data_IF_943813468374
#
_entry.id   IF_943813468374
#
_cell.length_a   1.000
_cell.length_b   1.000
_cell.length_c   1.000
_cell.angle_alpha   90.00
_cell.angle_beta   90.00
_cell.angle_gamma   90.00
#
_symmetry.space_group_name_H-M   'P 1'
#
loop_
_entity.id
_entity.type
_entity.pdbx_description
1 polymer ?
#
# COMPACT_ATOMS: atom_id res chain seq x y z
N UNK A 1 -28.96 -8.04 -2.15
CA UNK A 1 -28.64 -6.65 -1.81
C UNK A 1 -27.99 -6.90 -0.81
N UNK A 2 -27.11 -7.87 0.39
CA UNK A 2 -26.09 -8.36 1.10
C UNK A 2 -24.64 -7.76 0.50
N UNK A 3 -24.71 -8.44 -0.61
CA UNK A 3 -23.21 -8.25 -1.29
C UNK A 3 -22.88 -7.25 -1.55
N UNK A 4 -23.58 -6.08 -2.62
CA UNK A 4 -23.62 -5.34 -2.43
C UNK A 4 -23.30 -4.38 -1.23
N UNK A 5 -24.08 -4.42 -0.27
CA UNK A 5 -23.83 -3.67 1.13
C UNK A 5 -22.33 -4.17 1.27
N UNK A 6 -22.07 -5.37 1.65
CA UNK A 6 -20.78 -5.93 2.20
C UNK A 6 -19.20 -5.29 1.12
N UNK A 7 -19.70 -5.30 -0.08
CA UNK A 7 -18.69 -4.98 -0.76
C UNK A 7 -18.36 -2.77 -0.91
N UNK A 8 -19.54 -2.78 -0.78
CA UNK A 8 -19.51 -1.10 -0.23
C UNK A 8 -18.57 -0.79 1.28
N UNK A 9 -19.30 -1.22 2.05
CA UNK A 9 -18.54 -1.20 3.44
C UNK A 9 -17.01 -1.38 3.23
N UNK A 10 -16.86 -2.73 2.71
CA UNK A 10 -14.62 -2.72 2.32
C UNK A 10 -14.52 -1.62 1.29
N UNK A 11 -14.65 -1.45 0.26
CA UNK A 11 -14.20 -0.64 -0.47
C UNK A 11 -14.64 0.98 0.10
N UNK A 12 -15.10 1.65 1.06
CA UNK A 12 -15.50 2.61 2.18
C UNK A 12 -14.34 2.44 2.96
N UNK A 13 -14.31 1.11 3.61
CA UNK A 13 -12.86 1.15 4.70
C UNK A 13 -11.50 1.08 4.11
N UNK A 14 -11.49 0.46 2.98
CA UNK A 14 -10.09 0.62 2.52
C UNK A 14 -9.42 2.10 1.46
N UNK A 15 -10.35 2.46 1.51
CA UNK A 15 -10.51 4.45 1.01
C UNK A 15 -10.07 5.14 2.20
N UNK A 16 -10.83 4.77 2.54
CA UNK A 16 -10.60 5.56 4.51
C UNK A 16 -9.17 5.65 4.83
N UNK A 17 -8.90 4.21 5.30
CA UNK A 17 -7.95 3.38 5.11
C UNK A 17 -6.15 4.41 4.43
N UNK A 18 -6.55 3.98 3.13
CA UNK A 18 -5.48 4.39 2.10
C UNK A 18 -5.51 6.00 2.36
N UNK A 19 -6.38 6.55 2.22
CA UNK A 19 -6.59 8.39 2.33
C UNK A 19 -5.96 8.89 4.09
N UNK A 20 -6.20 8.14 4.71
CA UNK A 20 -6.13 8.59 6.45
C UNK A 20 -4.18 8.15 6.01
N UNK A 21 -3.56 6.65 5.40
CA UNK A 21 -1.85 6.47 5.60
C UNK A 21 -1.21 7.21 4.41
N UNK A 22 -2.01 7.74 3.47
CA UNK A 22 -1.12 8.72 2.23
C UNK A 22 -1.37 9.91 3.05
N UNK A 23 -2.06 10.57 3.89
CA UNK A 23 -2.17 11.84 5.07
C UNK A 23 -1.02 11.71 5.40
N UNK A 24 -0.85 10.41 6.43
CA UNK A 24 -0.31 10.13 7.48
C UNK A 24 1.27 9.98 7.23
N UNK A 25 1.73 9.51 6.39
CA UNK A 25 2.72 8.99 5.87
C UNK A 25 3.44 9.41 4.76
N UNK A 26 2.79 10.47 3.78
CA UNK A 26 3.20 11.13 2.80
C UNK A 26 3.73 12.87 3.00
N UNK A 27 2.60 13.43 3.41
CA UNK A 27 1.82 14.67 4.20
C UNK A 27 2.54 15.10 5.57
N UNK A 28 2.12 14.07 5.93
CA UNK A 28 2.91 14.69 7.40
C UNK A 28 4.08 14.43 7.88
N UNK A 29 4.31 12.41 7.66
CA UNK A 29 5.30 12.58 8.12
C UNK A 29 6.34 12.16 7.08
N UNK A 30 6.07 12.44 6.04
CA UNK A 30 7.22 12.63 4.91
C UNK A 30 8.13 11.72 5.09
N UNK A 31 7.95 9.84 5.11
CA UNK A 31 8.14 8.99 5.17
C UNK A 31 9.23 8.75 4.16
N UNK A 32 8.68 8.44 2.95
CA UNK A 32 9.28 8.61 1.60
C UNK A 32 10.68 9.01 1.43
N UNK A 33 10.04 10.21 1.60
CA UNK A 33 11.37 11.27 1.54
C UNK A 33 12.51 11.14 2.77
N UNK A 34 12.27 10.63 3.87
CA UNK A 34 12.98 10.57 4.89
C UNK A 34 13.76 9.25 4.67
N UNK A 35 13.09 8.11 4.30
CA UNK A 35 13.86 6.93 4.05
C UNK A 35 14.49 7.04 2.68
N UNK A 36 13.95 7.56 1.78
CA UNK A 36 14.75 7.20 0.10
C UNK A 36 16.16 7.99 0.38
N UNK A 37 16.02 9.50 0.76
CA UNK A 37 16.42 10.55 0.60
C UNK A 37 16.76 11.36 -0.98
N UNK A 38 15.31 11.07 -1.49
CA UNK A 38 15.33 11.66 -2.89
C UNK A 38 14.06 12.33 -2.51
N UNK A 39 13.91 13.42 -1.70
CA UNK A 39 13.26 14.42 -2.01
C UNK A 39 12.08 15.11 -3.39
N UNK A 40 12.94 14.87 -4.18
CA UNK A 40 12.67 15.63 -5.39
C UNK A 40 11.30 14.56 -6.31
N UNK A 41 12.00 13.78 -5.92
CA UNK A 41 11.31 12.38 -6.60
C UNK A 41 9.60 12.15 -6.26
N UNK A 42 9.94 12.52 -4.30
CA UNK A 42 8.87 11.88 -3.83
C UNK A 42 8.01 13.32 -4.52
N UNK A 43 8.38 14.71 -4.19
CA UNK A 43 7.43 15.75 -4.70
C UNK A 43 6.79 15.27 -5.89
N UNK A 44 7.87 15.63 -6.72
CA UNK A 44 7.10 15.27 -8.57
C UNK A 44 5.96 13.80 -8.16
N UNK A 45 5.82 12.95 -7.81
CA UNK A 45 5.16 11.85 -7.54
C UNK A 45 4.00 12.52 -6.52
N UNK A 46 3.67 13.10 -5.51
CA UNK A 46 2.87 13.22 -4.70
C UNK A 46 2.13 14.78 -4.44
N UNK A 47 3.15 15.65 -5.44
CA UNK A 47 2.70 17.52 -5.28
C UNK A 47 2.39 17.41 -6.69
N UNK A 48 3.65 17.19 -7.39
CA UNK A 48 3.84 17.84 -9.21
C UNK A 48 2.35 17.23 -9.89
N UNK A 49 2.64 15.35 -9.66
CA UNK A 49 1.59 14.91 -10.68
C UNK A 49 0.38 13.82 -9.68
N UNK A 50 0.07 14.59 -8.71
CA UNK A 50 -1.12 14.12 -7.44
C UNK A 50 -2.33 13.55 -8.13
N UNK A 51 -2.75 14.09 -9.25
CA UNK A 51 -3.87 14.07 -9.66
C UNK A 51 -4.16 12.32 -10.61
N UNK A 52 -2.81 11.88 -11.03
CA UNK A 52 -2.28 10.55 -12.13
C UNK A 52 -1.63 9.91 -10.56
N UNK A 53 -1.06 10.58 -9.57
CA UNK A 53 -0.14 8.86 -8.81
C UNK A 53 -1.46 8.82 -7.38
N UNK A 54 -1.88 9.63 -7.37
CA UNK A 54 -3.33 8.81 -6.39
C UNK A 54 -3.60 7.85 -6.68
N UNK A 55 -4.65 8.38 -7.71
CA UNK A 55 -5.53 7.05 -8.23
C UNK A 55 -5.15 5.60 -8.92
N UNK A 56 -3.54 5.79 -8.85
CA UNK A 56 -2.60 4.92 -9.33
C UNK A 56 -1.86 4.38 -7.98
N UNK A 57 -1.92 4.79 -6.96
CA UNK A 57 -1.47 4.00 -5.97
C UNK A 57 -2.84 3.38 -4.98
N UNK A 58 -3.91 3.90 -5.33
CA UNK A 58 -5.38 3.15 -4.57
C UNK A 58 -5.45 2.15 -5.79
N UNK A 59 -4.95 2.24 -6.81
CA UNK A 59 -5.29 0.88 -8.18
C UNK A 59 -3.60 -0.26 -7.36
N UNK A 60 -2.61 -0.01 -7.12
CA UNK A 60 -1.53 -0.58 -6.89
C UNK A 60 -1.92 -1.07 -5.37
N UNK A 61 -2.12 -0.14 -4.56
CA UNK A 61 -2.24 -0.86 -3.17
C UNK A 61 -3.44 -1.73 -2.77
N UNK A 62 -4.87 -1.79 -3.50
CA UNK A 62 -5.28 -2.75 -3.60
C UNK A 62 -5.03 -3.78 -4.15
N UNK A 63 -4.21 -3.97 -5.06
CA UNK A 63 -3.81 -5.33 -5.98
C UNK A 63 -3.08 -6.06 -5.21
N UNK A 64 -1.91 -4.91 -4.21
CA UNK A 64 -1.10 -5.83 -3.53
C UNK A 64 -2.07 -6.57 -2.32
N UNK A 65 -2.73 -5.78 -1.18
CA UNK A 65 -3.82 -6.36 -0.40
C UNK A 65 -4.53 -7.60 -0.98
N UNK A 66 -5.02 -7.12 -2.36
CA UNK A 66 -5.91 -8.72 -2.83
C UNK A 66 -5.05 -9.55 -2.92
N UNK A 67 -3.62 -9.57 -3.46
CA UNK A 67 -3.20 -10.81 -3.70
C UNK A 67 -3.05 -11.62 -1.93
N UNK A 68 -2.19 -10.69 -0.97
CA UNK A 68 -2.24 -11.23 0.06
C UNK A 68 -3.46 -11.74 0.40
N UNK A 69 -4.63 -11.33 0.51
CA UNK A 69 -5.57 -11.73 1.55
C UNK A 69 -6.37 -12.92 0.53
N UNK A 70 -6.07 -13.61 -0.55
CA UNK A 70 -5.91 -14.71 -1.64
C UNK A 70 -5.08 -14.92 -0.73
N UNK A 71 -3.87 -15.35 -0.30
CA UNK A 71 -2.79 -15.74 0.20
C UNK A 71 -3.20 -15.83 1.91
N UNK A 72 -3.63 -15.13 2.25
CA UNK A 72 -4.78 -15.38 3.88
C UNK A 72 -6.04 -16.84 3.94
N UNK A 73 -6.42 -16.27 2.93
CA UNK A 73 -7.46 -17.24 2.39
C UNK A 73 -7.45 -18.46 2.67
N UNK A 74 -5.95 -19.21 1.36
CA UNK A 74 -5.41 -20.17 1.06
C UNK A 74 -5.10 -20.79 2.54
N UNK A 75 -4.51 -20.32 3.38
CA UNK A 75 -4.02 -20.92 4.28
C UNK A 75 -4.66 -20.73 5.46
N UNK A 76 -5.95 -20.41 5.48
CA UNK A 76 -7.08 -20.45 6.48
C UNK A 76 -6.63 -19.77 7.85
N UNK A 77 -5.64 -18.57 7.91
CA UNK A 77 -5.01 -18.16 9.26
C UNK A 77 -6.15 -17.33 9.35
N UNK A 78 -6.51 -17.31 10.69
CA UNK A 78 -6.95 -16.16 11.99
C UNK A 78 -6.13 -15.29 12.78
N UNK A 79 -5.01 -15.77 12.72
CA UNK A 79 -3.94 -15.09 13.44
C UNK A 79 -3.77 -14.04 12.66
N UNK A 80 -3.81 -12.52 14.14
CA UNK A 80 -3.62 -11.36 13.44
C UNK A 80 -2.15 -11.25 12.74
N UNK A 81 -1.15 -11.93 13.34
CA UNK A 81 0.03 -11.24 13.69
C UNK A 81 0.91 -12.61 12.26
N UNK A 82 0.31 -13.19 11.93
CA UNK A 82 0.50 -14.10 10.36
C UNK A 82 -0.30 -13.41 9.27
N UNK A 83 -1.43 -12.60 9.75
CA UNK A 83 -1.91 -11.98 8.55
C UNK A 83 -0.87 -10.56 8.12
N UNK A 84 -0.40 -9.99 8.70
CA UNK A 84 0.45 -8.71 8.90
C UNK A 84 1.87 -9.38 8.13
N UNK A 85 2.29 -10.50 8.51
CA UNK A 85 3.62 -10.93 8.42
C UNK A 85 3.03 -11.60 6.14
N UNK A 86 2.06 -11.87 6.20
CA UNK A 86 1.52 -12.52 4.88
C UNK A 86 1.58 -10.99 3.71
N UNK A 87 1.10 -10.26 4.48
CA UNK A 87 0.87 -8.73 3.75
C UNK A 87 2.14 -8.27 3.46
N UNK A 88 3.31 -8.19 4.67
CA UNK A 88 4.40 -7.58 4.49
C UNK A 88 5.41 -8.54 3.29
N UNK A 89 5.28 -10.07 3.63
CA UNK A 89 5.93 -10.81 2.49
C UNK A 89 5.04 -10.72 1.03
N UNK A 90 3.90 -10.28 0.95
CA UNK A 90 3.51 -10.27 -0.22
C UNK A 90 3.89 -9.07 -1.00
N UNK A 91 3.77 -7.96 -0.11
CA UNK A 91 4.81 -6.55 -0.45
C UNK A 91 5.78 -6.65 -0.70
N UNK A 92 6.60 -7.53 -0.17
CA UNK A 92 8.26 -7.85 -0.63
C UNK A 92 8.45 -8.33 -1.68
N UNK A 93 7.74 -9.55 -1.87
CA UNK A 93 8.09 -10.15 -3.11
C UNK A 93 7.81 -9.69 -4.33
N UNK A 94 6.49 -8.28 -4.27
CA UNK A 94 5.63 -7.73 -5.20
C UNK A 94 6.63 -6.73 -5.85
N UNK A 95 6.70 -5.64 -4.71
CA UNK A 95 7.73 -4.48 -5.08
C UNK A 95 9.36 -4.87 -5.37
N UNK A 96 9.55 -5.60 -4.69
CA UNK A 96 10.32 -6.62 -4.92
C UNK A 96 11.37 -7.00 -6.45
N UNK A 97 10.30 -7.57 -7.26
CA UNK A 97 10.30 -7.94 -8.23
C UNK A 97 10.27 -6.74 -9.19
N UNK A 98 9.28 -5.76 -8.85
CA UNK A 98 9.43 -4.80 -9.53
C UNK A 98 10.79 -3.65 -9.44
N UNK A 99 11.48 -4.04 -8.34
CA UNK A 99 12.80 -3.33 -8.17
C UNK A 99 13.76 -4.08 -9.03
N UNK A 100 13.77 -5.19 -8.87
CA UNK A 100 14.69 -6.15 -9.56
C UNK A 100 14.59 -5.87 -11.05
N UNK A 101 13.67 -6.03 -11.16
CA UNK A 101 13.10 -5.47 -13.16
C UNK A 101 13.18 -4.59 -13.46
N UNK A 102 13.48 -3.27 -12.52
CA UNK A 102 13.95 -2.06 -13.60
C UNK A 102 15.48 -1.63 -12.97
N UNK A 103 16.38 -2.30 -12.14
CA UNK A 103 17.47 -2.34 -11.81
C UNK A 103 18.21 -2.63 -12.70
N UNK A 104 17.54 -4.60 -13.20
CA UNK A 104 18.50 -5.37 -14.16
C UNK A 104 18.01 -4.32 -15.65
N UNK A 105 17.49 -3.40 -15.76
CA UNK A 105 17.24 -2.54 -17.16
C UNK A 105 17.66 -1.53 -17.18
N UNK A 106 18.26 -1.24 -18.28
CA UNK A 106 18.99 0.46 -18.06
C UNK A 106 18.53 1.43 -17.94
N UNK A 107 19.00 2.32 -17.10
CA UNK A 107 17.89 3.42 -16.57
C UNK A 107 17.43 4.59 -17.97
N UNK A 108 15.69 4.05 -17.65
CA UNK A 108 14.48 4.86 -18.11
C UNK A 108 14.27 6.23 -17.50
N UNK A 109 14.79 7.47 -18.15
CA UNK A 109 14.34 9.00 -17.46
C UNK A 109 13.02 9.14 -17.30
N UNK A 110 12.57 8.54 -18.91
CA UNK A 110 10.88 8.92 -18.77
C UNK A 110 10.09 8.17 -18.09
N UNK A 111 10.23 7.00 -17.78
CA UNK A 111 9.54 6.07 -16.26
C UNK A 111 9.87 7.04 -15.29
N UNK A 112 8.73 7.51 -14.36
CA UNK A 112 8.67 7.48 -12.82
C UNK A 112 9.57 6.52 -12.14
N UNK A 113 8.49 5.36 -12.03
CA UNK A 113 9.25 3.74 -11.80
C UNK A 113 10.67 3.79 -11.62
N UNK A 114 11.42 3.77 -12.95
CA UNK A 114 12.60 3.25 -13.48
C UNK A 114 13.59 4.47 -12.57
N UNK A 115 13.26 5.73 -12.33
CA UNK A 115 14.15 6.89 -11.79
C UNK A 115 14.29 6.37 -10.50
N UNK A 116 12.61 6.16 -9.85
CA UNK A 116 12.52 5.56 -8.28
C UNK A 116 13.11 4.86 -7.73
N UNK A 117 13.02 3.38 -8.58
CA UNK A 117 14.09 2.22 -7.92
C UNK A 117 15.40 2.42 -7.92
N UNK A 118 16.03 3.14 -9.21
CA UNK A 118 17.23 3.89 -9.21
C UNK A 118 17.85 4.60 -8.10
N UNK A 119 16.77 5.59 -7.86
CA UNK A 119 16.96 6.75 -7.24
C UNK A 119 16.85 6.05 -5.57
N UNK A 120 15.96 5.85 -4.68
CA UNK A 120 15.68 5.31 -3.65
C UNK A 120 16.34 3.61 -3.75
N UNK A 121 16.35 3.27 -4.39
CA UNK A 121 16.95 1.79 -4.30
C UNK A 121 16.01 0.73 -3.51
N UNK A 122 16.17 0.00 -2.85
CA UNK A 122 15.69 -1.27 -1.19
C UNK A 122 14.91 -0.35 -0.64
N UNK A 123 15.13 1.29 -0.38
CA UNK A 123 14.49 1.88 0.56
C UNK A 123 13.41 1.92 -0.15
N UNK A 124 12.92 2.05 -1.35
CA UNK A 124 11.45 1.84 -1.90
C UNK A 124 10.39 0.60 -1.61
N UNK A 125 11.21 -0.23 -1.49
CA UNK A 125 10.61 -1.56 -1.20
C UNK A 125 10.48 -1.52 -0.04
N UNK A 126 11.09 -1.25 1.08
CA UNK A 126 10.77 -1.00 2.39
C UNK A 126 9.69 0.46 2.76
N UNK A 127 9.79 1.04 2.30
CA UNK A 127 8.60 2.19 1.96
C UNK A 127 7.32 1.68 1.84
N UNK A 128 6.95 0.54 0.69
CA UNK A 128 5.90 0.09 0.36
C UNK A 128 5.49 -1.03 1.50
N UNK A 129 6.35 -1.89 2.30
CA UNK A 129 5.94 -2.57 3.25
C UNK A 129 5.41 -1.66 4.35
N UNK A 130 6.44 -0.82 4.61
CA UNK A 130 5.55 0.11 5.91
C UNK A 130 4.39 0.69 5.71
N UNK A 131 3.94 1.15 4.52
CA UNK A 131 2.91 1.47 3.74
C UNK A 131 1.40 0.98 3.47
N UNK A 132 1.95 -0.36 2.85
CA UNK A 132 0.73 -1.80 2.51
C UNK A 132 0.53 -2.27 4.06
N UNK A 133 1.25 -2.69 5.04
CA UNK A 133 0.86 -3.13 6.32
C UNK A 133 0.17 -1.98 6.91
N UNK A 134 0.66 -0.97 6.98
CA UNK A 134 -0.13 0.05 7.75
C UNK A 134 -1.38 0.63 7.36
N UNK A 135 -1.61 0.32 5.59
CA UNK A 135 -3.19 0.31 5.30
C UNK A 135 -4.00 -0.42 5.89
N UNK A 136 -3.38 -2.02 5.73
CA UNK A 136 -4.40 -2.90 6.08
C UNK A 136 -4.43 -2.94 7.46
N UNK A 137 -3.51 -2.52 8.34
CA UNK A 137 -3.75 -2.62 9.96
C UNK A 137 -5.00 -1.23 10.18
N UNK A 138 -4.66 -0.27 9.59
CA UNK A 138 -5.74 0.44 9.55
C UNK A 138 -7.37 0.15 8.97
N UNK A 139 -7.14 -0.74 7.85
CA UNK A 139 -8.47 -1.17 7.43
C UNK A 139 -9.21 -2.03 8.14
N UNK A 140 -8.77 -3.19 8.71
CA UNK A 140 -8.82 -3.85 9.85
C UNK A 140 -9.20 -3.30 11.08
N UNK A 141 -8.75 -2.32 11.51
CA UNK A 141 -8.76 -1.74 12.69
C UNK A 141 -10.27 -1.20 12.50
N UNK A 142 -10.38 -0.43 11.49
CA UNK A 142 -11.82 -0.05 11.46
C UNK A 142 -13.06 -0.85 10.66
N UNK A 143 -13.01 -2.36 10.23
CA UNK A 143 -13.81 -3.69 10.18
C UNK A 143 -13.76 -3.84 11.18
N UNK A 144 -13.19 -3.84 11.90
CA UNK A 144 -13.80 -4.83 13.60
C UNK A 144 -14.62 -3.54 14.58
N UNK A 145 -13.99 -2.25 14.62
CA UNK A 145 -14.59 -1.16 15.51
C UNK A 145 -15.89 -1.01 14.94
N UNK A 146 -16.71 -0.72 13.45
CA UNK A 146 -17.73 -0.09 12.72
C UNK A 146 -18.24 -0.90 12.62
N UNK A 147 -18.00 -2.60 11.80
CA UNK A 147 -18.88 -3.25 11.18
C UNK A 147 -19.07 -4.89 12.45
N UNK A 148 -18.04 -4.93 13.09
CA UNK A 148 -18.33 -6.02 14.07
C UNK A 148 -19.44 -5.57 15.29
N UNK A 149 -18.72 -4.38 15.90
CA UNK A 149 -19.24 -4.41 17.44
C UNK A 149 -20.37 -3.65 17.18
N UNK A 150 -21.15 -2.94 15.90
CA UNK A 150 -22.31 -1.97 15.84
C UNK A 150 -23.23 -3.27 15.68
N UNK A 151 -22.91 -4.37 14.77
CA UNK A 151 -23.79 -5.13 14.65
C UNK A 151 -23.90 -6.40 15.63
N UNK A 152 -23.29 -6.40 17.05
CA UNK A 152 -23.12 -7.06 17.79
C UNK A 152 -24.18 -6.44 19.31
N UNK A 153 -24.63 -5.19 18.86
CA UNK A 153 -25.37 -4.27 20.09
C UNK A 153 -27.01 -4.25 19.50
#
# INVERSE_FOLDING_TARGET
MAIFREFGILSLCYLLSFALCTVLLVYVLNVPGLLSGKQNLVDEYYKDNFLITIPLDIVLVFAYLLIAQLIIYGFGTKHMLVRFLIVALTTTAISGFFYNMYISSPLNKESFFSRWFYGAGIYAVLYDIIYVTLVYAVMVYILIEQVYKVNTK
#
